data_IF_674496898400
#
_entry.id   IF_674496898400
#
_cell.length_a   1.000
_cell.length_b   1.000
_cell.length_c   1.000
_cell.angle_alpha   90.00
_cell.angle_beta   90.00
_cell.angle_gamma   90.00
#
_symmetry.space_group_name_H-M   'P 1'
#
loop_
_entity.id
_entity.type
_entity.pdbx_description
1 polymer ?
#
# COMPACT_ATOMS: atom_id res chain seq x y z
N UNK A 1 8.73 4.59 -5.40
CA UNK A 1 10.04 4.99 -4.13
C UNK A 1 11.44 4.71 -4.05
N UNK A 2 11.91 5.00 -2.83
CA UNK A 2 13.20 4.46 -2.27
C UNK A 2 13.91 5.06 -1.58
N UNK A 3 15.27 4.68 -0.44
CA UNK A 3 15.83 5.65 0.01
C UNK A 3 16.21 6.95 -0.54
N UNK A 4 16.36 7.48 -1.27
CA UNK A 4 16.11 8.82 -1.51
C UNK A 4 14.88 9.49 -1.21
N UNK A 5 13.84 9.14 -1.27
CA UNK A 5 12.32 9.47 -0.42
C UNK A 5 12.56 9.28 0.51
N UNK A 6 12.21 7.92 1.14
CA UNK A 6 11.76 7.64 2.39
C UNK A 6 12.78 8.10 3.51
N UNK A 7 14.33 8.68 3.00
CA UNK A 7 15.39 8.95 4.48
C UNK A 7 15.10 10.62 5.01
N UNK A 8 14.77 11.21 3.92
CA UNK A 8 14.33 12.55 3.78
C UNK A 8 13.49 13.05 4.41
N UNK A 9 11.80 12.04 4.05
CA UNK A 9 10.54 12.07 4.79
C UNK A 9 10.74 12.01 6.06
N UNK A 10 11.57 10.66 6.40
CA UNK A 10 11.58 10.22 7.66
C UNK A 10 12.28 11.41 8.90
N UNK A 11 13.13 11.96 8.08
CA UNK A 11 14.04 13.42 9.06
C UNK A 11 12.83 14.24 8.94
N UNK A 12 12.31 14.53 8.16
CA UNK A 12 11.35 15.71 7.74
C UNK A 12 10.10 15.79 8.92
N UNK A 13 9.78 14.42 9.03
CA UNK A 13 8.82 14.03 10.36
C UNK A 13 9.37 13.98 11.30
N UNK A 14 10.44 13.64 11.66
CA UNK A 14 11.50 13.20 13.06
C UNK A 14 10.73 11.97 13.44
N UNK A 15 10.44 11.44 12.13
CA UNK A 15 10.28 9.67 12.04
C UNK A 15 10.78 8.52 13.06
N UNK A 16 10.79 7.81 13.66
CA UNK A 16 11.18 6.99 14.39
C UNK A 16 11.27 5.84 13.95
N UNK A 17 10.65 5.59 12.53
CA UNK A 17 11.25 4.48 11.81
C UNK A 17 10.36 4.21 10.59
N UNK A 18 10.69 3.75 9.14
CA UNK A 18 10.21 3.82 8.14
C UNK A 18 10.23 2.04 7.51
N UNK A 19 8.89 1.52 6.82
CA UNK A 19 9.79 0.29 6.18
C UNK A 19 8.83 0.43 4.37
N UNK A 20 9.48 -0.10 4.23
CA UNK A 20 9.07 -0.24 2.30
C UNK A 20 8.41 -1.92 2.19
N UNK A 21 7.13 -1.88 1.42
CA UNK A 21 6.92 -3.47 0.86
C UNK A 21 7.87 -4.39 0.10
N UNK A 22 9.06 -3.68 -0.33
CA UNK A 22 10.42 -4.43 -0.28
C UNK A 22 11.37 -4.70 0.36
N UNK A 23 11.11 -4.60 1.71
CA UNK A 23 11.71 -4.99 2.84
C UNK A 23 12.90 -4.23 2.87
N UNK A 24 12.34 -3.12 3.09
CA UNK A 24 13.81 -1.92 3.39
C UNK A 24 13.25 -1.22 4.73
N UNK A 25 13.68 -1.03 5.80
CA UNK A 25 13.71 -0.75 6.92
C UNK A 25 14.58 0.36 7.41
N UNK A 26 14.27 1.57 7.85
CA UNK A 26 14.87 2.96 7.73
C UNK A 26 14.69 3.14 9.63
N UNK A 27 15.81 3.67 10.05
CA UNK A 27 15.60 3.78 11.54
C UNK A 27 16.10 5.18 11.77
N UNK A 28 15.83 6.30 12.98
CA UNK A 28 16.36 7.64 13.57
C UNK A 28 17.13 6.60 13.56
N UNK A 29 17.84 5.84 14.85
CA UNK A 29 18.78 5.38 15.54
C UNK A 29 20.13 5.11 14.75
N UNK A 30 19.82 4.96 13.28
CA UNK A 30 20.55 4.44 12.92
C UNK A 30 20.97 5.84 11.48
N UNK A 31 21.03 6.86 11.72
CA UNK A 31 20.94 7.90 10.72
C UNK A 31 19.81 7.87 9.57
N UNK A 32 18.71 7.20 10.38
CA UNK A 32 17.55 7.26 9.01
C UNK A 32 18.57 6.17 7.81
N UNK A 33 19.21 5.52 7.34
CA UNK A 33 19.15 4.53 6.89
C UNK A 33 18.48 3.30 7.11
N UNK A 34 18.62 2.44 5.76
CA UNK A 34 18.49 1.05 5.72
C UNK A 34 19.10 0.22 6.21
N UNK A 35 18.60 -0.80 6.86
CA UNK A 35 19.05 -1.90 7.82
C UNK A 35 18.37 -3.03 8.12
N UNK A 36 17.94 -3.55 7.45
CA UNK A 36 17.43 -5.22 7.45
C UNK A 36 17.97 -5.99 8.51
N UNK A 37 19.53 -6.47 9.05
CA UNK A 37 19.58 -6.57 9.96
C UNK A 37 19.16 -6.03 11.21
N UNK A 38 19.27 -4.76 11.23
CA UNK A 38 18.63 -4.29 12.68
C UNK A 38 17.25 -4.21 12.75
N UNK A 39 16.61 -3.98 11.74
CA UNK A 39 15.17 -4.70 11.56
C UNK A 39 15.36 -6.57 12.01
N UNK A 40 15.80 -7.03 11.47
CA UNK A 40 15.53 -9.19 11.67
C UNK A 40 15.70 -8.86 13.57
N UNK A 41 17.12 -8.30 13.97
CA UNK A 41 17.48 -8.39 15.57
C UNK A 41 15.96 -7.73 16.25
N UNK A 42 15.38 -6.62 15.93
CA UNK A 42 13.98 -6.06 16.96
C UNK A 42 12.96 -7.26 16.51
N UNK A 43 12.86 -7.58 15.25
CA UNK A 43 11.67 -8.58 15.14
C UNK A 43 12.14 -10.30 15.81
N UNK A 44 13.54 -10.39 15.92
CA UNK A 44 13.64 -11.90 17.00
C UNK A 44 13.38 -11.12 17.94
N UNK A 45 13.81 -10.11 18.72
CA UNK A 45 13.15 -9.50 20.03
C UNK A 45 11.60 -9.57 20.60
N UNK A 46 11.13 -9.07 19.63
CA UNK A 46 9.55 -8.82 20.01
C UNK A 46 9.24 -10.74 19.72
N UNK A 47 9.70 -11.59 18.72
CA UNK A 47 8.92 -13.17 18.85
C UNK A 47 9.57 -13.23 19.75
N UNK A 48 10.58 -13.64 20.36
CA UNK A 48 11.08 -14.13 21.75
C UNK A 48 11.01 -13.18 22.50
N UNK A 49 9.66 -12.44 22.90
CA UNK A 49 8.94 -11.45 23.68
C UNK A 49 7.75 -12.34 23.84
N UNK A 50 7.09 -12.49 23.01
CA UNK A 50 5.84 -12.94 22.73
C UNK A 50 5.77 -14.55 22.87
N UNK A 51 6.62 -15.25 22.40
CA UNK A 51 6.87 -16.28 22.86
C UNK A 51 6.87 -16.70 23.95
N UNK A 52 7.58 -16.24 25.06
CA UNK A 52 7.67 -16.32 26.47
C UNK A 52 6.26 -15.83 27.35
N UNK A 53 5.35 -15.10 26.54
CA UNK A 53 3.85 -14.91 27.15
C UNK A 53 2.78 -16.44 26.26
N UNK A 54 3.12 -17.24 25.60
CA UNK A 54 2.63 -18.20 25.33
C UNK A 54 1.52 -17.69 23.89
N UNK A 55 2.26 -16.05 23.14
CA UNK A 55 1.68 -15.87 22.04
C UNK A 55 2.33 -16.05 20.49
N UNK A 56 1.41 -17.22 19.61
CA UNK A 56 2.40 -16.43 18.13
C UNK A 56 2.93 -15.36 17.52
N UNK A 57 3.89 -15.40 16.75
CA UNK A 57 3.48 -14.01 15.86
C UNK A 57 2.57 -13.70 14.72
N UNK A 58 2.00 -15.11 14.32
CA UNK A 58 0.39 -14.58 13.56
C UNK A 58 -0.53 -14.23 14.40
N UNK A 59 -0.71 -15.12 15.30
CA UNK A 59 -1.68 -14.26 16.55
C UNK A 59 -1.58 -12.97 16.78
N UNK A 60 -0.16 -12.18 16.86
CA UNK A 60 0.18 -11.14 17.56
C UNK A 60 -0.50 -10.25 15.84
N UNK A 61 -0.19 -10.56 14.76
CA UNK A 61 -0.66 -9.92 13.66
C UNK A 61 -1.48 -9.95 13.31
N UNK A 62 -2.58 -10.68 13.45
CA UNK A 62 -4.08 -11.04 13.27
C UNK A 62 -4.78 -10.07 13.95
N UNK A 63 -4.44 -9.79 15.42
CA UNK A 63 -5.29 -8.77 16.13
C UNK A 63 -4.61 -7.27 16.19
N UNK A 64 -3.59 -7.36 15.34
CA UNK A 64 -3.09 -6.08 14.59
C UNK A 64 -4.12 -5.29 13.56
N UNK A 65 -4.30 -6.49 12.42
CA UNK A 65 -4.71 -6.61 11.00
C UNK A 65 -6.29 -6.61 11.58
N UNK A 66 -6.43 -4.57 10.72
CA UNK A 66 -7.95 -4.88 10.51
C UNK A 66 -9.16 -4.09 9.32
N UNK A 67 -7.85 -4.58 8.44
CA UNK A 67 -7.93 -4.57 6.81
C UNK A 67 -7.93 -5.48 5.98
N UNK A 68 -8.57 -5.89 5.49
CA UNK A 68 -8.34 -6.90 4.05
C UNK A 68 -7.71 -6.01 3.18
N UNK A 69 -7.00 -7.01 2.60
CA UNK A 69 -5.96 -6.31 1.50
C UNK A 69 -6.18 -7.04 0.29
N UNK A 70 -6.47 -6.71 -1.05
CA UNK A 70 -6.08 -7.10 -2.72
C UNK A 70 -4.81 -7.73 -2.99
N UNK A 71 -4.20 -7.86 -2.29
CA UNK A 71 -2.73 -7.64 -3.39
C UNK A 71 -2.31 -6.10 -3.92
N UNK A 72 -1.38 -6.65 -4.80
CA UNK A 72 -1.14 -5.72 -5.76
C UNK A 72 -1.33 -6.30 -7.37
N UNK A 73 -2.57 -5.61 -7.81
CA UNK A 73 -3.07 -5.67 -9.11
C UNK A 73 -2.63 -4.76 -10.20
N UNK A 74 -1.80 -5.79 -10.95
CA UNK A 74 -1.29 -5.30 -12.06
C UNK A 74 -2.02 -5.19 -13.67
N UNK A 75 -2.15 -4.41 -14.54
CA UNK A 75 -2.73 -3.85 -15.48
C UNK A 75 -1.72 -3.22 -16.83
N UNK A 76 -1.77 -3.78 -17.83
CA UNK A 76 -1.28 -3.64 -18.84
C UNK A 76 -1.84 -2.85 -20.00
N UNK A 77 -1.67 -1.77 -20.22
CA UNK A 77 -2.63 -0.83 -20.77
C UNK A 77 -1.88 0.63 -21.08
N UNK A 78 -2.37 1.57 -22.48
CA UNK A 78 -1.64 2.00 -22.62
C UNK A 78 -1.67 3.54 -22.12
N UNK A 79 -3.57 4.51 -22.40
CA UNK A 79 -3.20 5.97 -21.48
C UNK A 79 -2.98 5.19 -20.66
N UNK A 80 -2.06 5.34 -19.19
CA UNK A 80 -1.94 5.12 -18.31
C UNK A 80 -2.72 6.72 -17.25
N UNK A 81 -2.71 7.45 -17.61
CA UNK A 81 -2.46 8.65 -17.05
C UNK A 81 -4.00 8.86 -16.94
N UNK A 82 -5.32 8.59 -17.86
CA UNK A 82 -6.23 8.91 -18.47
C UNK A 82 -6.66 7.80 -17.03
N UNK A 83 -6.32 6.46 -17.46
CA UNK A 83 -6.96 5.20 -16.81
C UNK A 83 -6.99 5.95 -14.96
N UNK A 84 -5.95 6.06 -14.40
CA UNK A 84 -5.57 6.47 -13.07
C UNK A 84 -6.43 7.65 -12.57
N UNK A 85 -6.83 9.03 -13.90
CA UNK A 85 -7.90 9.93 -13.66
C UNK A 85 -9.30 9.31 -13.18
N UNK A 86 -9.50 8.60 -14.49
CA UNK A 86 -10.56 8.24 -14.43
C UNK A 86 -11.06 7.54 -13.78
N UNK A 87 -10.29 6.60 -12.74
CA UNK A 87 -10.72 5.75 -12.15
C UNK A 87 -10.82 6.72 -10.58
N UNK A 88 -10.38 7.94 -9.93
CA UNK A 88 -9.91 8.27 -9.23
C UNK A 88 -12.05 9.54 -9.21
N UNK A 89 -11.82 9.47 -10.81
CA UNK A 89 -13.62 10.21 -10.95
C UNK A 89 -14.84 9.68 -10.14
N UNK A 90 -14.50 8.03 -10.95
CA UNK A 90 -15.37 6.81 -11.10
C UNK A 90 -15.79 7.10 -9.32
N UNK A 91 -14.86 7.06 -8.82
CA UNK A 91 -14.78 6.26 -6.96
C UNK A 91 -15.47 7.90 -6.77
N UNK A 92 -14.85 9.19 -6.89
CA UNK A 92 -15.09 10.10 -6.64
C UNK A 92 -16.96 10.47 -6.51
N UNK A 93 -17.29 10.17 -7.50
CA UNK A 93 -18.56 10.31 -7.80
C UNK A 93 -19.85 9.25 -6.99
N UNK A 94 -19.31 8.59 -6.74
CA UNK A 94 -19.74 7.53 -5.73
C UNK A 94 -20.10 7.40 -4.66
N UNK A 95 -18.46 8.18 -3.97
CA UNK A 95 -18.36 8.73 -2.04
C UNK A 95 -17.26 9.56 -2.07
N UNK A 96 -17.28 10.89 -1.66
CA UNK A 96 -16.34 11.71 -1.10
C UNK A 96 -15.43 11.35 -0.64
N UNK A 97 -14.11 11.26 -1.39
CA UNK A 97 -13.12 11.04 -0.18
C UNK A 97 -13.25 11.55 0.90
N UNK A 98 -12.48 10.92 2.58
CA UNK A 98 -11.50 12.01 2.92
C UNK A 98 -10.86 12.49 2.39
N UNK A 99 -9.87 12.18 1.55
CA UNK A 99 -7.63 12.46 1.56
C UNK A 99 -7.75 11.85 0.09
N UNK A 100 -6.74 13.03 -0.13
CA UNK A 100 -6.33 12.45 -1.70
C UNK A 100 -4.86 13.02 -1.69
N UNK A 101 -4.18 11.90 -2.42
CA UNK A 101 -2.50 12.37 -1.93
C UNK A 101 -1.96 11.61 -3.84
N UNK A 102 -1.13 12.30 -4.77
CA UNK A 102 -1.06 12.22 -5.42
C UNK A 102 0.71 12.54 -5.84
N UNK A 103 1.72 11.87 -4.69
CA UNK A 103 2.80 11.83 -4.57
C UNK A 103 3.76 10.81 -4.95
N UNK A 104 3.06 9.53 -5.09
CA UNK A 104 3.48 8.39 -5.72
C UNK A 104 1.84 7.38 -6.55
N UNK A 105 1.70 8.22 -7.69
CA UNK A 105 0.42 7.80 -8.35
C UNK A 105 -0.75 9.07 -7.69
N UNK A 106 -2.12 7.89 -7.25
CA UNK A 106 -3.06 8.27 -6.69
C UNK A 106 -3.37 7.24 -5.76
N UNK A 107 -3.43 8.25 -4.66
CA UNK A 107 -4.26 7.40 -3.21
C UNK A 107 -5.40 8.17 -2.89
N UNK A 108 -6.42 7.33 -3.00
CA UNK A 108 -7.53 7.65 -1.79
C UNK A 108 -8.13 7.10 -0.71
N UNK A 109 -8.28 7.87 0.19
CA UNK A 109 -8.72 7.05 1.55
C UNK A 109 -10.33 7.67 1.59
N UNK A 110 -11.27 6.63 1.78
CA UNK A 110 -12.67 6.95 2.37
C UNK A 110 -12.81 6.49 3.83
N UNK A 111 -14.20 6.07 4.22
CA UNK A 111 -14.26 5.97 5.65
C UNK A 111 -14.00 4.72 5.64
N UNK A 112 -14.25 3.41 4.79
CA UNK A 112 -14.06 1.97 5.74
C UNK A 112 -13.12 1.18 4.40
N UNK A 113 -12.34 2.00 3.37
CA UNK A 113 -11.53 1.40 2.53
C UNK A 113 -11.01 2.50 2.00
N UNK A 114 -9.82 2.28 1.06
CA UNK A 114 -8.59 2.90 0.71
C UNK A 114 -8.14 2.54 -0.77
N UNK A 115 -7.54 3.01 -2.01
CA UNK A 115 -6.68 2.65 -2.64
C UNK A 115 -5.81 3.21 -3.15
N UNK A 116 -4.67 2.88 -3.87
CA UNK A 116 -3.44 3.34 -4.48
C UNK A 116 -3.51 3.17 -6.09
N UNK A 117 -2.84 3.92 -6.88
CA UNK A 117 -3.38 3.32 -8.15
C UNK A 117 -2.14 4.14 -8.66
N UNK A 118 -0.99 3.77 -9.46
CA UNK A 118 0.24 4.03 -10.09
C UNK A 118 0.98 3.17 -11.14
N UNK A 119 1.72 4.01 -11.55
CA UNK A 119 2.86 3.30 -12.95
C UNK A 119 3.61 2.74 -12.11
N UNK A 120 4.04 1.65 -12.72
CA UNK A 120 5.37 0.78 -12.28
C UNK A 120 6.98 1.34 -13.15
N UNK A 121 7.16 2.01 -11.84
CA UNK A 121 8.40 2.50 -12.30
C UNK A 121 9.59 1.77 -13.33
N UNK A 122 9.57 0.14 -13.68
CA UNK A 122 10.37 -1.04 -14.06
C UNK A 122 9.99 -1.37 -15.09
N UNK A 123 8.10 -1.26 -15.15
CA UNK A 123 7.58 -2.16 -16.46
C UNK A 123 6.38 -1.52 -16.67
N UNK A 124 6.33 -1.89 -17.76
CA UNK A 124 4.88 -1.47 -18.28
C UNK A 124 3.54 -1.36 -17.84
N UNK A 125 3.68 -1.77 -16.27
CA UNK A 125 2.34 -1.64 -15.85
C UNK A 125 2.12 -0.84 -14.98
N UNK A 126 0.27 -0.78 -15.03
CA UNK A 126 -0.42 -0.03 -13.67
C UNK A 126 -0.75 -0.82 -12.60
N UNK A 127 -0.55 -0.32 -11.69
CA UNK A 127 -0.29 -1.43 -10.52
C UNK A 127 -1.41 -0.83 -9.33
N UNK A 128 -2.29 -1.55 -9.10
CA UNK A 128 -3.94 -0.83 -7.77
C UNK A 128 -3.48 -2.05 -6.78
N UNK A 129 -3.67 -1.11 -5.94
CA UNK A 129 -3.77 -2.15 -4.28
C UNK A 129 -4.82 -1.18 -4.32
N UNK A 130 -5.97 -2.09 -3.14
CA UNK A 130 -6.85 -2.07 -2.43
C UNK A 130 -6.92 -2.38 -1.10
N UNK A 131 -6.99 -1.96 0.64
CA UNK A 131 -7.76 -2.41 1.35
C UNK A 131 -9.31 -1.97 1.95
N UNK A 132 -10.23 -2.58 2.65
CA UNK A 132 -11.07 -2.99 3.60
C UNK A 132 -11.80 -3.20 4.35
N UNK A 133 -12.32 -2.65 5.38
CA UNK A 133 -12.82 -3.28 7.04
C UNK A 133 -13.55 -4.22 6.22
N UNK A 134 -14.11 -4.78 5.12
CA UNK A 134 -14.76 -6.14 5.13
C UNK A 134 -14.26 -6.86 3.28
N UNK A 135 -14.19 -8.37 3.92
CA UNK A 135 -13.81 -9.16 2.63
C UNK A 135 -14.96 -8.46 1.49
N UNK A 136 -15.87 -8.64 1.33
CA UNK A 136 -17.43 -8.15 0.72
C UNK A 136 -16.61 -6.68 -0.16
N UNK A 137 -16.44 -5.61 0.87
CA UNK A 137 -16.22 -4.30 0.28
C UNK A 137 -14.65 -4.74 -0.37
N UNK A 138 -13.91 -4.93 -0.01
CA UNK A 138 -12.59 -5.31 -0.62
C UNK A 138 -13.02 -5.73 -2.10
N UNK A 139 -14.05 -6.72 -2.68
CA UNK A 139 -14.11 -8.01 -3.58
C UNK A 139 -14.88 -6.63 -4.45
N UNK A 140 -15.74 -6.44 -3.85
CA UNK A 140 -16.83 -5.36 -4.55
C UNK A 140 -15.82 -4.38 -5.05
N UNK A 141 -14.99 -3.43 -4.71
CA UNK A 141 -14.19 -2.23 -4.59
C UNK A 141 -12.99 -2.55 -5.79
N UNK A 142 -12.75 -4.07 -5.64
CA UNK A 142 -11.48 -4.43 -5.98
C UNK A 142 -12.50 -4.90 -7.93
N UNK A 143 -13.23 -5.67 -7.35
CA UNK A 143 -13.98 -5.94 -9.42
C UNK A 143 -14.72 -4.82 -10.02
N UNK A 144 -15.43 -3.72 -9.33
CA UNK A 144 -15.83 -2.40 -9.89
C UNK A 144 -14.15 -1.38 -10.33
N UNK A 145 -13.18 -1.61 -10.00
CA UNK A 145 -12.00 -1.15 -10.48
C UNK A 145 -11.77 -1.66 -11.91
N UNK A 146 -11.20 -3.34 -11.75
CA UNK A 146 -10.64 -4.31 -13.14
C UNK A 146 -11.78 -3.79 -14.37
N UNK A 147 -13.37 -3.77 -13.77
CA UNK A 147 -14.81 -3.73 -14.64
C UNK A 147 -13.98 -2.41 -15.66
N UNK A 148 -13.68 -1.56 -14.85
CA UNK A 148 -13.59 0.22 -15.28
C UNK A 148 -12.38 0.27 -15.98
N UNK A 149 -11.58 -0.39 -15.98
CA UNK A 149 -10.42 0.20 -16.66
C UNK A 149 -9.97 -1.16 -17.86
N UNK A 150 -10.84 -2.42 -17.75
CA UNK A 150 -11.56 -3.07 -19.06
C UNK A 150 -11.78 -2.67 -19.80
N UNK A 151 -12.93 -2.24 -19.44
CA UNK A 151 -14.27 -1.17 -20.70
C UNK A 151 -13.75 -0.23 -20.84
N UNK A 152 -12.71 0.67 -20.45
CA UNK A 152 -13.09 2.18 -20.87
C UNK A 152 -11.16 2.16 -20.99
N UNK A 153 -10.53 1.21 -20.73
CA UNK A 153 -9.24 1.94 -21.66
C UNK A 153 -8.70 0.39 -21.72
N UNK A 154 -9.82 -0.77 -22.24
CA UNK A 154 -8.78 -1.39 -22.49
C UNK A 154 -8.06 -2.50 -21.96
N UNK A 155 -7.57 -2.15 -20.19
CA UNK A 155 -6.76 -2.91 -19.74
C UNK A 155 -6.95 -4.70 -19.58
N UNK A 156 -5.50 -5.19 -19.48
CA UNK A 156 -5.47 -5.77 -19.43
C UNK A 156 -4.83 -6.97 -18.46
N UNK A 157 -5.35 -7.59 -17.17
CA UNK A 157 -4.79 -7.89 -16.04
C UNK A 157 -3.82 -8.92 -16.40
N UNK A 158 -2.59 -8.46 -15.41
CA UNK A 158 -1.36 -9.79 -15.35
C UNK A 158 -1.59 -10.46 -14.40
#
# INVERSE_FOLDING_TARGET
MGRAFAAPKLREIDGLWGGELAGHYYFKDFFYSDSGLLASMIILRIVSSLKRKGISLSSQIDSMTHYFNSGEVNFRLEDKKGAMEGLCALFSSQQKPLRVMDFDGYRMEFDSWWFNIRPSNTEPYLRFICEARTEEELSQKVSQACAYLESEFSAVRS
#
